data_IF_346691962090
#
_entry.id   IF_346691962090
#
_cell.length_a   1.000
_cell.length_b   1.000
_cell.length_c   1.000
_cell.angle_alpha   90.00
_cell.angle_beta   90.00
_cell.angle_gamma   90.00
#
_symmetry.space_group_name_H-M   'P 1'
#
loop_
_entity.id
_entity.type
_entity.pdbx_description
1 polymer ?
#
# COMPACT_ATOMS: atom_id res chain seq x y z
N UNK A 1 -26.10 -18.51 -62.28
CA UNK A 1 -26.47 -17.12 -62.08
C UNK A 1 -26.63 -17.20 -61.09
N UNK A 2 -26.65 -16.06 -60.42
CA UNK A 2 -26.53 -14.42 -61.03
C UNK A 2 -25.22 -13.51 -59.72
N UNK A 3 -23.76 -13.48 -60.43
CA UNK A 3 -23.65 -11.87 -61.00
C UNK A 3 -23.27 -11.00 -59.86
N UNK A 4 -22.14 -10.67 -60.01
CA UNK A 4 -21.62 -9.39 -59.47
C UNK A 4 -22.04 -8.31 -59.89
N UNK A 5 -22.24 -7.07 -59.11
CA UNK A 5 -21.47 -5.91 -59.65
C UNK A 5 -21.97 -4.56 -58.66
N UNK A 6 -20.58 -4.25 -58.70
CA UNK A 6 -20.80 -3.28 -58.02
C UNK A 6 -21.18 -1.70 -58.41
N UNK A 7 -21.11 -0.44 -57.20
CA UNK A 7 -20.89 0.82 -58.19
C UNK A 7 -20.38 1.47 -56.67
N UNK A 8 -19.34 2.31 -56.64
CA UNK A 8 -18.78 3.27 -56.01
C UNK A 8 -19.60 4.65 -56.27
N UNK A 9 -19.82 5.90 -55.34
CA UNK A 9 -19.98 7.16 -55.62
C UNK A 9 -18.94 7.54 -54.44
N UNK A 10 -17.26 8.11 -54.66
CA UNK A 10 -16.37 9.30 -54.10
C UNK A 10 -17.38 10.78 -54.20
N UNK A 11 -16.66 10.85 -52.83
CA UNK A 11 -16.63 12.41 -51.91
C UNK A 11 -16.74 12.89 -50.68
N UNK A 12 -16.13 13.65 -50.46
CA UNK A 12 -15.00 14.40 -50.25
C UNK A 12 -14.35 14.73 -48.54
N UNK A 13 -13.76 14.21 -47.95
CA UNK A 13 -13.33 14.85 -46.72
C UNK A 13 -13.84 16.02 -45.33
N UNK A 14 -13.63 16.08 -44.46
CA UNK A 14 -13.45 16.82 -43.52
C UNK A 14 -12.54 16.11 -42.42
N UNK A 15 -11.71 16.62 -42.03
CA UNK A 15 -10.62 16.25 -40.87
C UNK A 15 -11.52 16.33 -40.14
N UNK A 16 -11.37 15.84 -38.59
CA UNK A 16 -11.58 15.89 -37.12
C UNK A 16 -10.72 15.53 -36.44
N UNK A 17 -9.67 16.06 -35.76
CA UNK A 17 -8.61 15.69 -34.59
C UNK A 17 -9.10 14.90 -33.60
N UNK A 18 -9.00 13.44 -32.81
CA UNK A 18 -9.09 13.07 -31.70
C UNK A 18 -9.29 13.82 -30.25
N UNK A 19 -10.50 14.20 -29.99
CA UNK A 19 -10.66 15.10 -28.35
C UNK A 19 -9.80 13.69 -27.76
N UNK A 20 -9.00 14.66 -26.70
CA UNK A 20 -8.69 13.82 -25.72
C UNK A 20 -9.60 13.52 -25.28
N UNK A 21 -9.57 11.94 -25.31
CA UNK A 21 -10.70 11.71 -24.03
C UNK A 21 -10.90 12.23 -23.05
N UNK A 22 -12.20 13.15 -22.13
CA UNK A 22 -11.94 13.18 -20.90
C UNK A 22 -13.18 11.72 -20.43
N UNK A 23 -11.95 10.95 -19.76
CA UNK A 23 -11.91 9.38 -18.95
C UNK A 23 -13.03 10.13 -18.17
N UNK A 24 -14.13 9.12 -18.07
CA UNK A 24 -15.33 9.06 -17.63
C UNK A 24 -15.53 9.47 -16.08
N UNK A 25 -16.39 10.36 -15.08
CA UNK A 25 -16.26 10.43 -14.34
C UNK A 25 -16.06 9.05 -12.68
N UNK A 26 -16.76 7.95 -13.26
CA UNK A 26 -16.65 6.64 -13.29
C UNK A 26 -15.23 5.86 -13.17
N UNK A 27 -14.25 6.40 -14.18
CA UNK A 27 -13.01 6.00 -14.79
C UNK A 27 -12.20 6.33 -13.76
N UNK A 28 -12.17 7.64 -13.36
CA UNK A 28 -11.39 8.85 -12.25
C UNK A 28 -11.49 8.17 -11.11
N UNK A 29 -12.94 7.92 -10.44
CA UNK A 29 -13.28 7.70 -9.08
C UNK A 29 -12.62 6.30 -9.04
N UNK A 30 -12.56 4.98 -10.08
CA UNK A 30 -12.30 3.67 -10.31
C UNK A 30 -11.16 3.75 -9.77
N UNK A 31 -9.65 4.90 -10.88
CA UNK A 31 -8.14 4.80 -10.45
C UNK A 31 -8.21 5.35 -9.65
N UNK A 32 -8.99 6.41 -8.38
CA UNK A 32 -8.68 6.76 -7.34
C UNK A 32 -8.77 5.84 -6.19
N UNK A 33 -9.55 4.86 -6.35
CA UNK A 33 -9.60 3.54 -5.66
C UNK A 33 -8.39 3.16 -5.98
N UNK A 34 -8.49 2.49 -6.68
CA UNK A 34 -6.79 1.86 -7.44
C UNK A 34 -5.53 2.43 -6.87
N UNK A 35 -5.55 3.57 -6.57
CA UNK A 35 -4.16 4.44 -6.08
C UNK A 35 -4.38 4.21 -3.86
N UNK A 36 -5.40 4.21 -3.49
CA UNK A 36 -5.60 4.05 -2.43
C UNK A 36 -4.93 2.40 -1.87
N UNK A 37 -5.95 1.73 -2.77
CA UNK A 37 -5.56 0.19 -2.79
C UNK A 37 -3.95 -0.17 -2.92
N UNK A 38 -3.76 0.93 -3.71
CA UNK A 38 -2.00 0.18 -4.03
C UNK A 38 -1.36 0.67 -2.51
N UNK A 39 -1.48 2.09 -2.12
CA UNK A 39 -0.62 2.05 -0.91
C UNK A 39 -1.10 1.68 0.48
N UNK A 40 -2.26 1.15 0.82
CA UNK A 40 -2.88 -0.09 1.57
C UNK A 40 -2.37 -1.10 1.20
N UNK A 41 -1.64 -1.52 0.35
CA UNK A 41 -0.89 -3.08 -0.16
C UNK A 41 0.51 -2.10 0.24
N UNK A 42 0.87 -1.05 0.10
CA UNK A 42 2.30 -0.72 0.29
C UNK A 42 2.44 -0.90 2.10
N UNK A 43 1.81 -0.22 3.11
CA UNK A 43 1.74 -0.13 4.13
C UNK A 43 1.88 -1.66 4.97
N UNK A 44 0.87 -2.94 4.39
CA UNK A 44 0.75 -3.45 4.78
C UNK A 44 2.00 -4.54 4.14
N UNK A 45 2.87 -4.11 3.46
CA UNK A 45 3.74 -4.94 2.40
C UNK A 45 4.85 -4.45 4.10
N UNK A 46 4.88 -3.11 3.85
CA UNK A 46 6.06 -2.47 5.51
C UNK A 46 5.96 -2.93 6.61
N UNK A 47 4.75 -3.14 6.82
CA UNK A 47 4.07 -3.52 8.10
C UNK A 47 5.02 -5.32 8.41
N UNK A 48 5.12 -6.13 7.42
CA UNK A 48 5.32 -7.58 6.96
C UNK A 48 6.92 -7.07 7.26
N UNK A 49 7.55 -6.38 6.10
CA UNK A 49 8.78 -5.93 6.70
C UNK A 49 9.80 -5.58 8.04
N UNK A 50 8.59 -4.88 8.63
CA UNK A 50 9.47 -4.14 9.98
C UNK A 50 9.40 -5.60 10.95
N UNK A 51 7.98 -6.42 10.86
CA UNK A 51 8.01 -7.83 11.59
C UNK A 51 9.50 -8.73 11.40
N UNK A 52 9.69 -8.48 10.32
CA UNK A 52 10.80 -9.73 10.09
C UNK A 52 11.85 -9.32 10.16
N UNK A 53 12.18 -7.70 10.08
CA UNK A 53 13.58 -7.09 10.48
C UNK A 53 13.54 -7.04 12.32
N UNK A 54 12.32 -7.09 13.02
CA UNK A 54 12.42 -7.23 14.20
C UNK A 54 12.59 -8.88 14.68
N UNK A 55 12.25 -9.44 14.03
CA UNK A 55 12.77 -10.99 14.03
C UNK A 55 14.06 -11.82 13.56
N UNK A 56 14.51 -10.81 12.95
CA UNK A 56 16.13 -11.03 12.40
C UNK A 56 17.18 -10.73 13.62
N UNK A 57 16.61 -9.17 14.38
CA UNK A 57 17.39 -8.33 15.54
C UNK A 57 17.30 -9.65 16.48
N UNK A 58 16.17 -10.24 16.93
CA UNK A 58 16.09 -11.08 17.30
C UNK A 58 16.70 -12.37 17.55
N UNK A 59 17.14 -12.94 16.27
CA UNK A 59 17.49 -14.26 16.15
C UNK A 59 18.93 -13.85 16.14
N UNK A 60 19.79 -12.59 15.46
CA UNK A 60 20.67 -12.30 15.80
C UNK A 60 21.22 -12.22 16.85
N UNK A 61 20.79 -11.35 18.12
CA UNK A 61 21.35 -11.17 19.24
C UNK A 61 21.29 -12.62 20.12
N UNK A 62 20.10 -13.62 19.93
CA UNK A 62 20.19 -14.64 20.37
C UNK A 62 21.71 -15.59 20.20
N UNK A 63 22.24 -15.53 18.39
CA UNK A 63 23.19 -16.76 18.11
C UNK A 63 24.73 -16.14 18.83
N UNK A 64 24.68 -14.39 18.93
CA UNK A 64 25.99 -13.74 19.49
C UNK A 64 26.23 -14.42 20.70
N UNK A 65 25.27 -15.48 21.30
CA UNK A 65 25.59 -15.75 22.27
C UNK A 65 25.80 -17.32 22.23
N UNK A 66 25.79 -18.04 21.21
CA UNK A 66 26.23 -18.89 20.87
C UNK A 66 27.48 -19.16 20.51
N UNK A 67 28.27 -20.06 20.66
CA UNK A 67 29.70 -20.48 20.42
C UNK A 67 29.48 -20.56 18.73
N UNK A 68 30.88 -19.47 18.06
CA UNK A 68 30.72 -20.44 16.54
C UNK A 68 30.81 -21.02 15.62
N UNK A 69 31.28 -22.26 16.79
CA UNK A 69 31.59 -23.41 16.21
C UNK A 69 30.55 -24.46 16.59
N UNK A 70 29.49 -23.87 16.61
CA UNK A 70 28.25 -24.83 17.04
C UNK A 70 27.66 -24.81 15.51
N UNK A 71 27.17 -25.99 15.55
CA UNK A 71 26.39 -26.41 14.14
C UNK A 71 24.64 -25.81 14.49
N UNK A 72 24.84 -24.98 13.07
CA UNK A 72 23.38 -24.25 13.18
C UNK A 72 22.23 -25.33 11.88
N UNK A 73 21.35 -25.42 11.77
CA UNK A 73 20.22 -26.32 10.70
C UNK A 73 19.38 -25.06 10.82
N UNK A 74 19.53 -24.77 8.94
CA UNK A 74 17.98 -23.60 8.44
C UNK A 74 17.50 -24.32 7.68
N UNK A 75 16.22 -24.33 7.97
CA UNK A 75 15.16 -24.89 6.92
C UNK A 75 14.85 -24.30 5.91
N UNK A 76 14.84 -25.25 4.40
CA UNK A 76 14.85 -24.71 3.49
C UNK A 76 13.57 -25.84 2.58
N UNK A 77 12.65 -25.15 2.03
CA UNK A 77 11.77 -26.11 1.27
C UNK A 77 11.49 -27.55 1.95
N UNK A 78 11.90 -27.47 3.24
CA UNK A 78 11.49 -29.03 4.48
C UNK A 78 12.72 -29.13 4.24
N UNK A 79 13.96 -29.25 3.89
CA UNK A 79 15.05 -29.54 4.13
C UNK A 79 15.85 -29.16 5.03
N UNK A 80 16.55 -29.69 6.12
CA UNK A 80 17.24 -28.95 6.90
C UNK A 80 18.66 -28.90 6.23
N UNK A 81 19.67 -27.87 6.03
CA UNK A 81 20.75 -27.28 6.07
C UNK A 81 21.75 -27.38 6.98
N UNK A 82 23.06 -28.16 7.39
CA UNK A 82 23.36 -28.12 8.18
C UNK A 82 24.78 -26.74 7.73
N UNK A 83 25.41 -26.16 8.72
CA UNK A 83 26.01 -25.09 8.71
C UNK A 83 26.36 -24.31 9.87
N UNK A 84 27.50 -23.53 10.29
CA UNK A 84 27.75 -23.28 11.97
C UNK A 84 27.47 -22.06 11.90
N UNK A 85 27.74 -21.57 12.94
CA UNK A 85 26.66 -20.43 13.84
C UNK A 85 28.01 -19.01 13.17
N UNK A 86 29.38 -18.91 12.59
CA UNK A 86 30.13 -18.45 11.66
C UNK A 86 29.93 -17.93 10.65
N UNK A 87 29.33 -18.97 9.94
CA UNK A 87 29.06 -18.92 8.68
C UNK A 87 27.81 -18.44 8.29
N UNK A 88 26.39 -18.71 9.71
CA UNK A 88 25.06 -18.31 9.07
C UNK A 88 25.25 -16.82 9.88
N UNK A 89 25.58 -16.34 10.96
CA UNK A 89 25.35 -14.79 11.97
C UNK A 89 25.70 -13.85 10.85
N UNK A 90 26.74 -13.73 9.89
CA UNK A 90 27.11 -12.95 8.81
C UNK A 90 25.99 -12.88 7.92
N UNK A 91 25.44 -13.77 7.53
CA UNK A 91 24.34 -13.79 6.52
C UNK A 91 23.27 -13.07 6.91
N UNK A 92 22.70 -13.40 8.51
CA UNK A 92 21.93 -12.97 9.12
C UNK A 92 22.01 -11.20 9.16
N UNK A 93 23.34 -10.96 9.16
CA UNK A 93 23.28 -9.52 9.73
C UNK A 93 22.95 -8.64 8.16
N UNK A 94 23.72 -9.48 6.92
CA UNK A 94 23.64 -8.89 5.82
C UNK A 94 22.19 -8.88 5.55
N UNK A 95 21.16 -9.55 5.45
CA UNK A 95 19.79 -10.00 5.40
C UNK A 95 19.15 -8.76 6.17
N UNK A 96 19.36 -8.92 7.21
CA UNK A 96 18.72 -7.66 8.34
C UNK A 96 19.00 -6.20 7.95
N UNK A 97 20.69 -5.74 7.45
CA UNK A 97 20.82 -4.37 6.29
C UNK A 97 19.88 -4.37 5.27
N UNK A 98 19.94 -5.45 4.12
CA UNK A 98 18.87 -4.83 3.53
C UNK A 98 17.16 -5.04 3.57
N UNK A 99 16.86 -5.88 4.52
CA UNK A 99 15.40 -5.49 4.68
C UNK A 99 15.17 -4.14 5.78
N UNK A 100 16.33 -3.49 6.29
CA UNK A 100 16.57 -2.02 6.63
C UNK A 100 16.19 -1.12 5.38
N UNK A 101 17.17 -1.01 4.40
CA UNK A 101 17.05 -0.33 3.34
C UNK A 101 15.72 -0.69 2.29
N UNK A 102 14.83 -1.72 2.34
CA UNK A 102 13.72 -2.56 1.56
C UNK A 102 12.48 -1.55 2.59
N UNK A 103 12.81 -1.75 3.85
CA UNK A 103 12.05 -0.41 4.72
C UNK A 103 12.13 1.12 4.22
N UNK A 104 13.22 1.43 4.15
CA UNK A 104 13.02 2.90 3.96
C UNK A 104 12.94 3.52 3.05
N UNK A 105 12.80 2.18 1.61
CA UNK A 105 12.38 2.16 -0.07
C UNK A 105 11.17 2.56 0.13
N UNK A 106 10.20 1.62 1.20
CA UNK A 106 9.45 1.56 1.28
C UNK A 106 8.17 2.78 1.88
N UNK A 107 8.63 3.23 2.58
CA UNK A 107 8.25 4.52 3.26
C UNK A 107 8.22 5.82 2.68
N UNK A 108 9.50 5.66 1.46
CA UNK A 108 9.25 6.71 0.77
C UNK A 108 8.30 6.79 -0.22
N UNK A 109 8.31 4.94 -0.93
CA UNK A 109 6.98 5.16 -1.77
C UNK A 109 5.77 5.07 -1.12
N UNK A 110 5.73 4.62 -0.09
CA UNK A 110 4.18 5.39 0.59
C UNK A 110 4.01 6.70 0.51
N UNK A 111 5.01 7.40 0.90
CA UNK A 111 5.00 9.00 1.16
C UNK A 111 4.23 9.49 -0.43
N UNK A 112 5.55 9.03 -1.64
CA UNK A 112 4.94 9.74 -3.09
C UNK A 112 4.10 9.30 -3.04
N UNK A 113 3.17 7.91 -3.22
CA UNK A 113 1.85 7.57 -3.50
C UNK A 113 1.08 8.14 -2.74
N UNK A 114 1.27 9.13 -1.70
CA UNK A 114 0.75 9.86 -0.81
C UNK A 114 0.01 10.83 -1.40
N UNK A 115 1.29 11.85 -1.86
CA UNK A 115 1.41 12.86 -2.41
C UNK A 115 0.52 12.24 -4.15
N UNK A 116 0.93 11.48 -4.57
CA UNK A 116 -0.27 11.02 -5.92
C UNK A 116 -1.85 10.90 -5.54
N UNK A 117 -2.18 10.25 -4.62
CA UNK A 117 -3.49 10.38 -4.20
C UNK A 117 -3.92 11.70 -4.24
N UNK A 118 -2.78 12.68 -3.17
CA UNK A 118 -3.58 14.37 -2.96
C UNK A 118 -3.74 15.09 -4.42
N UNK A 119 -2.78 14.96 -5.25
CA UNK A 119 -3.18 15.65 -6.47
C UNK A 119 -3.79 15.22 -7.46
N UNK A 120 -4.12 13.96 -7.43
CA UNK A 120 -5.36 13.27 -7.94
C UNK A 120 -6.69 13.88 -7.53
N UNK A 121 -6.64 13.57 -6.17
CA UNK A 121 -7.88 13.96 -5.57
C UNK A 121 -8.14 15.93 -5.91
N UNK A 122 -7.28 16.63 -6.06
CA UNK A 122 -7.17 17.59 -5.99
C UNK A 122 -7.57 18.36 -7.98
N UNK A 123 -6.98 17.53 -8.71
CA UNK A 123 -7.13 17.39 -9.88
C UNK A 123 -8.82 17.13 -10.57
N UNK A 124 -9.10 16.16 -10.03
CA UNK A 124 -10.09 15.70 -10.13
C UNK A 124 -11.76 16.32 -9.45
N UNK A 125 -11.19 17.05 -8.29
CA UNK A 125 -12.30 17.70 -7.53
C UNK A 125 -13.14 16.47 -6.83
N UNK A 126 -12.13 15.01 -6.56
CA UNK A 126 -12.86 14.20 -6.07
C UNK A 126 -13.60 14.71 -4.83
N UNK A 127 -14.99 14.61 -4.24
CA UNK A 127 -15.66 14.22 -2.92
C UNK A 127 -15.71 13.29 -2.65
N UNK A 128 -14.73 12.51 -1.68
CA UNK A 128 -15.16 11.84 -0.77
C UNK A 128 -16.85 11.49 0.06
N UNK A 129 -17.64 10.99 -0.27
CA UNK A 129 -18.96 11.37 -0.02
C UNK A 129 -18.36 10.50 1.71
N UNK A 130 -18.63 11.44 2.68
CA UNK A 130 -18.46 10.62 4.22
C UNK A 130 -16.72 10.91 4.76
N UNK A 131 -16.58 11.93 4.12
CA UNK A 131 -15.05 12.68 5.09
C UNK A 131 -15.35 14.23 5.01
N UNK A 132 -16.16 14.97 4.72
CA UNK A 132 -16.10 16.34 4.60
C UNK A 132 -17.23 16.55 5.65
N UNK A 133 -17.26 16.01 6.87
CA UNK A 133 -18.54 16.03 8.28
C UNK A 133 -16.93 16.17 9.47
N UNK A 134 -16.23 15.85 9.20
CA UNK A 134 -15.33 15.35 9.89
C UNK A 134 -14.28 16.43 10.14
N UNK A 135 -14.16 17.68 9.76
CA UNK A 135 -13.40 18.70 9.18
C UNK A 135 -13.78 19.87 10.13
N UNK A 136 -15.08 19.83 10.21
CA UNK A 136 -16.16 21.32 9.95
C UNK A 136 -16.33 21.27 11.86
N UNK A 137 -15.60 20.67 12.32
CA UNK A 137 -15.82 20.18 14.19
C UNK A 137 -14.46 20.58 15.08
N UNK A 138 -13.32 20.84 14.32
CA UNK A 138 -11.95 21.24 15.74
C UNK A 138 -11.81 22.58 15.71
N UNK A 139 -12.72 23.34 15.37
CA UNK A 139 -12.67 24.84 15.54
C UNK A 139 -13.88 25.40 17.03
N UNK A 140 -13.74 25.83 17.83
CA UNK A 140 -14.85 26.29 18.45
C UNK A 140 -15.32 24.99 19.51
N UNK A 141 -14.30 25.21 20.30
CA UNK A 141 -14.94 25.39 21.75
C UNK A 141 -13.66 25.14 22.82
N UNK A 142 -13.23 26.27 23.52
CA UNK A 142 -12.28 25.93 24.90
C UNK A 142 -13.25 26.83 25.83
N UNK A 143 -13.71 26.35 27.00
CA UNK A 143 -14.22 26.55 27.99
C UNK A 143 -14.39 25.65 28.88
N UNK A 144 -13.75 25.50 30.27
CA UNK A 144 -14.12 24.77 31.22
C UNK A 144 -15.68 24.18 32.13
N UNK A 145 -15.85 22.94 32.78
CA UNK A 145 -15.57 22.33 33.96
C UNK A 145 -15.98 21.15 34.56
N UNK A 146 -15.21 20.34 35.08
CA UNK A 146 -15.68 19.35 35.26
C UNK A 146 -16.85 18.54 35.55
N UNK A 147 -17.19 16.82 35.19
CA UNK A 147 -16.92 16.26 36.47
C UNK A 147 -17.56 14.46 35.57
N UNK A 148 -16.57 13.46 36.19
CA UNK A 148 -16.90 11.84 36.64
C UNK A 148 -18.00 11.41 35.71
N UNK A 149 -17.92 10.39 34.64
CA UNK A 149 -17.99 9.01 34.50
C UNK A 149 -17.78 8.38 33.61
N UNK A 150 -17.75 6.80 34.25
CA UNK A 150 -17.31 6.09 32.72
C UNK A 150 -17.99 5.47 32.35
N UNK A 151 -17.52 5.03 30.70
CA UNK A 151 -17.93 4.02 30.52
C UNK A 151 -17.60 4.11 28.72
N UNK A 152 -16.81 2.88 28.12
CA UNK A 152 -16.27 2.71 26.87
C UNK A 152 -17.35 2.58 26.09
N UNK A 153 -17.23 3.51 24.73
CA UNK A 153 -17.74 3.30 23.32
C UNK A 153 -16.87 2.24 22.50
N UNK A 154 -17.55 0.92 22.79
CA UNK A 154 -16.65 -0.11 21.51
C UNK A 154 -18.07 0.28 20.49
N UNK A 155 -17.10 0.91 19.35
CA UNK A 155 -18.05 0.58 17.88
C UNK A 155 -18.61 -1.02 17.55
N UNK A 156 -19.55 -1.31 17.62
CA UNK A 156 -19.76 -2.52 16.78
C UNK A 156 -20.97 -2.47 16.08
N UNK A 157 -21.18 -2.22 14.51
CA UNK A 157 -21.85 -2.19 14.05
C UNK A 157 -22.90 -4.09 13.83
N UNK A 158 -24.01 -3.91 14.43
CA UNK A 158 -24.58 -5.01 14.43
C UNK A 158 -25.79 -4.79 12.72
N UNK A 159 -25.95 -5.41 12.29
CA UNK A 159 -26.70 -5.47 10.79
C UNK A 159 -27.68 -6.30 11.18
N UNK A 160 -29.31 -6.10 11.13
CA UNK A 160 -30.09 -5.90 11.59
C UNK A 160 -30.68 -7.15 10.13
N UNK A 161 -31.50 -8.32 10.19
CA UNK A 161 -32.45 -9.55 9.40
C UNK A 161 -31.91 -9.38 8.13
#
# INVERSE_FOLDING_TARGET
MAATTQQMTTSSSTSGGKPKDKKSQEEIYAEFQQLRNQQRNLINNLNTLEMDLKEHKTVIDTLKTVEPGRKCFRLIGGVLCDQTVEIVLPQLVQNKEQLEKLIENGKEQITKKGLEINQFKDEHNIKIRGQDTAQAASSEKETADDKAGASGTRNVLVGNL
#
